data_IF_479120841016
#
_entry.id   IF_479120841016
#
_cell.length_a   1.000
_cell.length_b   1.000
_cell.length_c   1.000
_cell.angle_alpha   90.00
_cell.angle_beta   90.00
_cell.angle_gamma   90.00
#
_symmetry.space_group_name_H-M   'P 1'
#
loop_
_entity.id
_entity.type
_entity.pdbx_description
1 polymer ?
#
# COMPACT_ATOMS: atom_id res chain seq x y z
N UNK A 1 13.40 29.55 -25.04
CA UNK A 1 12.15 28.74 -24.33
C UNK A 1 12.76 27.13 -24.04
N UNK A 2 12.03 26.75 -23.10
CA UNK A 2 11.65 26.00 -22.76
C UNK A 2 13.08 25.10 -21.95
N UNK A 3 13.70 24.61 -20.58
CA UNK A 3 14.33 23.42 -20.41
C UNK A 3 13.49 22.39 -19.88
N UNK A 4 13.00 21.58 -20.29
CA UNK A 4 12.34 20.56 -19.99
C UNK A 4 13.02 19.86 -18.50
N UNK A 5 12.75 20.72 -17.33
CA UNK A 5 12.80 20.03 -15.80
C UNK A 5 12.20 18.66 -15.44
N UNK A 6 12.30 17.74 -15.92
CA UNK A 6 12.42 16.37 -15.09
C UNK A 6 12.76 16.24 -13.87
N UNK A 7 10.94 16.79 -13.21
CA UNK A 7 11.40 17.13 -11.49
C UNK A 7 10.92 15.63 -11.49
N UNK A 8 12.29 14.37 -10.82
CA UNK A 8 12.98 13.89 -9.99
C UNK A 8 11.99 14.28 -9.19
N UNK A 9 10.67 13.37 -9.24
CA UNK A 9 9.83 13.42 -7.69
C UNK A 9 10.55 12.59 -6.89
N UNK A 10 11.69 12.72 -5.60
CA UNK A 10 12.46 12.06 -4.95
C UNK A 10 11.69 11.80 -4.07
N UNK A 11 11.04 10.57 -4.41
CA UNK A 11 10.25 9.78 -3.44
C UNK A 11 11.32 9.20 -2.05
N UNK A 12 10.73 10.42 -1.17
CA UNK A 12 11.08 9.79 0.36
C UNK A 12 10.31 8.94 0.68
N UNK A 13 10.50 7.68 1.17
CA UNK A 13 10.83 6.62 2.06
C UNK A 13 10.27 6.82 3.52
N UNK A 14 9.84 6.98 4.68
CA UNK A 14 9.83 7.15 5.86
C UNK A 14 9.54 6.48 7.08
N UNK A 15 10.78 5.72 7.54
CA UNK A 15 10.20 4.98 8.91
C UNK A 15 9.68 5.85 9.72
N UNK A 16 8.63 4.78 10.48
CA UNK A 16 7.99 5.50 11.60
C UNK A 16 7.87 4.45 12.98
N UNK A 17 8.73 5.29 14.00
CA UNK A 17 8.48 4.16 14.85
C UNK A 17 7.75 4.94 16.63
N UNK A 18 6.81 4.50 17.08
CA UNK A 18 5.63 5.78 18.27
C UNK A 18 5.68 4.50 18.98
N UNK A 19 6.73 4.70 20.71
CA UNK A 19 6.84 4.03 21.83
C UNK A 19 5.89 4.69 23.15
N UNK A 20 4.84 3.98 23.03
CA UNK A 20 4.06 4.35 24.63
C UNK A 20 2.13 4.54 24.67
N UNK A 21 1.58 4.45 25.73
CA UNK A 21 0.30 4.26 25.43
C UNK A 21 0.08 6.19 25.32
N UNK A 22 -0.49 6.02 23.77
CA UNK A 22 -1.25 7.67 23.63
C UNK A 22 -1.45 7.13 22.18
N UNK A 23 -1.67 5.41 21.96
CA UNK A 23 -2.58 4.98 20.59
C UNK A 23 -3.10 6.21 20.37
N UNK A 24 -2.89 6.90 18.50
CA UNK A 24 -3.51 7.73 18.04
C UNK A 24 -4.56 7.42 17.92
N UNK A 25 -5.37 7.89 18.47
CA UNK A 25 -7.08 7.53 19.07
C UNK A 25 -7.83 7.92 18.32
N UNK A 26 -7.27 8.18 16.68
CA UNK A 26 -7.95 7.92 15.67
C UNK A 26 -7.00 7.42 14.08
N UNK A 27 -7.39 6.24 13.52
CA UNK A 27 -6.69 6.06 12.51
C UNK A 27 -7.25 6.98 11.23
N UNK A 28 -8.26 7.97 11.91
CA UNK A 28 -8.88 8.75 10.37
C UNK A 28 -7.80 9.87 10.73
N UNK A 29 -7.50 10.23 11.81
CA UNK A 29 -6.19 11.79 11.98
C UNK A 29 -5.43 11.02 10.88
N UNK A 30 -4.71 10.17 11.12
CA UNK A 30 -3.15 9.47 10.53
C UNK A 30 -3.82 9.75 9.25
N UNK A 31 -4.88 9.22 8.47
CA UNK A 31 -5.16 8.91 6.99
C UNK A 31 -5.33 10.44 6.40
N UNK A 32 -5.65 11.37 7.40
CA UNK A 32 -5.87 12.83 6.27
C UNK A 32 -4.46 13.53 6.56
N UNK A 33 -3.49 13.00 7.34
CA UNK A 33 -2.09 13.63 6.97
C UNK A 33 -1.63 13.30 5.88
N UNK A 34 -1.70 12.07 6.12
CA UNK A 34 -1.62 10.99 4.67
C UNK A 34 -2.13 10.57 3.19
N UNK A 35 -3.67 11.28 3.38
CA UNK A 35 -4.20 11.15 1.86
C UNK A 35 -4.10 11.32 1.06
N UNK A 36 -2.74 12.59 1.08
CA UNK A 36 -1.94 12.67 -0.47
C UNK A 36 -0.45 11.84 -0.67
N UNK A 37 -0.54 11.37 0.32
CA UNK A 37 0.77 10.22 0.18
C UNK A 37 0.86 8.62 0.13
N UNK A 38 1.70 7.78 -0.17
CA UNK A 38 1.14 6.66 -0.34
C UNK A 38 1.99 5.68 0.80
N UNK A 39 1.49 5.02 1.55
CA UNK A 39 2.36 4.14 2.76
C UNK A 39 1.85 2.98 3.61
N UNK A 40 2.62 2.52 4.32
CA UNK A 40 2.00 1.50 4.60
C UNK A 40 2.31 1.13 6.42
N UNK A 41 1.40 0.90 7.47
CA UNK A 41 1.91 0.94 8.73
C UNK A 41 0.96 -0.13 9.84
N UNK A 42 1.61 -0.53 10.87
CA UNK A 42 1.14 -2.12 11.41
C UNK A 42 1.40 -1.41 12.75
N UNK A 43 0.57 -1.91 13.56
CA UNK A 43 0.75 -1.94 15.36
C UNK A 43 1.55 -2.97 15.34
N UNK A 44 2.56 -3.10 16.36
CA UNK A 44 3.41 -4.17 16.82
C UNK A 44 3.98 -4.14 18.25
N UNK A 45 4.20 -5.40 19.01
CA UNK A 45 4.51 -5.31 19.92
C UNK A 45 6.27 -5.36 20.38
N UNK A 46 6.86 -4.61 21.17
CA UNK A 46 8.26 -4.54 21.31
C UNK A 46 8.79 -6.23 22.05
N UNK A 47 9.74 -6.76 21.07
CA UNK A 47 9.95 -8.17 21.81
C UNK A 47 10.57 -8.43 23.22
N UNK A 48 11.12 -7.20 23.87
CA UNK A 48 11.94 -7.38 25.23
C UNK A 48 10.82 -6.53 26.17
N UNK A 49 10.18 -5.84 25.82
CA UNK A 49 9.50 -4.77 26.68
C UNK A 49 7.58 -5.21 26.81
N UNK A 50 7.20 -5.85 25.54
CA UNK A 50 5.78 -6.31 25.17
C UNK A 50 4.91 -5.07 24.90
N UNK A 51 5.65 -3.38 24.91
CA UNK A 51 5.20 -2.61 24.52
C UNK A 51 4.45 -2.28 22.91
N UNK A 52 3.34 -1.72 23.06
CA UNK A 52 2.85 -1.77 21.35
C UNK A 52 3.22 0.10 20.84
N UNK A 53 3.53 -0.21 19.69
CA UNK A 53 4.10 0.68 18.85
C UNK A 53 3.42 0.47 17.59
N UNK A 54 3.50 2.01 16.84
CA UNK A 54 3.26 1.73 15.21
C UNK A 54 4.60 1.54 14.64
N UNK A 55 4.69 0.43 13.53
CA UNK A 55 5.52 0.27 12.54
C UNK A 55 5.22 0.88 11.13
N UNK A 56 5.77 1.77 10.81
CA UNK A 56 5.33 1.84 9.16
C UNK A 56 6.59 3.17 8.59
N UNK A 57 5.54 2.99 7.15
CA UNK A 57 6.92 3.65 6.00
C UNK A 57 5.79 4.58 5.44
N UNK A 58 6.63 5.62 4.79
CA UNK A 58 5.45 6.69 4.06
C UNK A 58 6.14 7.35 3.26
N UNK A 59 5.54 7.05 1.75
CA UNK A 59 6.43 8.34 0.31
C UNK A 59 5.36 9.44 0.53
N UNK A 60 6.34 10.50 0.84
CA UNK A 60 5.80 11.56 0.93
C UNK A 60 5.84 12.70 -0.47
N UNK A 61 4.76 13.06 -1.08
CA UNK A 61 5.16 14.13 -2.34
C UNK A 61 4.94 14.87 -1.89
N UNK A 62 6.29 15.81 -2.58
CA UNK A 62 6.86 17.08 -2.94
C UNK A 62 8.10 17.06 -2.77
N UNK A 63 8.81 18.10 -2.72
CA UNK A 63 10.16 18.30 -2.36
C UNK A 63 10.64 17.33 -0.62
N UNK A 64 11.91 17.08 -0.57
CA UNK A 64 12.53 16.17 0.43
C UNK A 64 12.61 17.23 1.75
N UNK A 65 11.74 16.57 3.07
CA UNK A 65 11.70 17.53 4.03
C UNK A 65 12.37 17.10 4.88
N UNK A 66 13.27 17.67 5.58
CA UNK A 66 14.62 17.56 6.73
C UNK A 66 13.48 16.88 7.80
N UNK A 67 14.29 16.14 8.67
CA UNK A 67 13.29 15.18 10.10
C UNK A 67 13.05 16.57 11.04
N UNK A 68 13.25 17.37 11.39
CA UNK A 68 12.86 18.49 12.27
C UNK A 68 11.75 19.26 11.83
N UNK A 69 11.67 19.23 10.15
CA UNK A 69 10.11 20.09 9.40
C UNK A 69 9.37 18.93 9.67
N UNK A 70 9.32 17.46 9.39
CA UNK A 70 8.73 17.10 9.26
C UNK A 70 8.27 16.07 10.66
N UNK A 71 9.49 16.80 11.63
CA UNK A 71 8.46 16.34 13.21
C UNK A 71 7.69 17.53 13.31
N UNK A 72 8.01 18.82 13.05
CA UNK A 72 6.81 20.37 13.01
C UNK A 72 5.56 20.06 12.38
N UNK A 73 5.80 19.02 11.44
CA UNK A 73 3.96 18.83 10.92
C UNK A 73 3.30 17.73 11.85
N UNK A 74 4.07 16.71 12.09
CA UNK A 74 3.39 15.54 13.32
C UNK A 74 3.21 16.28 14.16
N UNK A 75 3.89 17.23 14.94
CA UNK A 75 3.40 17.67 16.28
C UNK A 75 1.82 18.49 16.41
N UNK A 76 1.63 18.90 14.59
CA UNK A 76 0.72 19.76 14.60
C UNK A 76 -1.05 18.73 14.96
N UNK A 77 -0.39 17.69 15.09
CA UNK A 77 -1.66 16.62 14.47
C UNK A 77 -1.16 15.36 15.95
N UNK A 78 -0.28 15.58 16.35
CA UNK A 78 0.19 14.20 16.88
C UNK A 78 0.96 14.33 18.47
N UNK A 79 0.73 14.22 19.59
CA UNK A 79 2.02 14.09 20.30
C UNK A 79 3.44 13.32 20.11
N UNK A 80 4.31 13.88 19.43
CA UNK A 80 5.52 13.47 18.74
C UNK A 80 6.73 13.00 19.76
N UNK A 81 5.89 12.79 21.36
CA UNK A 81 6.90 12.42 22.39
C UNK A 81 7.29 10.80 22.03
N UNK A 82 8.36 10.57 21.66
CA UNK A 82 9.00 8.98 21.10
C UNK A 82 8.63 8.68 20.00
N UNK A 83 8.35 9.65 19.08
CA UNK A 83 8.12 9.40 17.42
C UNK A 83 9.86 9.51 16.52
N UNK A 84 10.17 8.61 16.42
CA UNK A 84 11.39 8.21 15.68
C UNK A 84 11.17 8.06 13.90
N UNK A 85 11.45 9.05 13.01
CA UNK A 85 11.54 9.02 11.79
C UNK A 85 12.76 8.86 11.16
N UNK A 86 12.64 8.36 10.23
CA UNK A 86 14.36 7.93 9.47
C UNK A 86 13.96 7.84 8.23
N UNK A 87 15.04 8.63 7.47
CA UNK A 87 14.99 8.26 5.89
C UNK A 87 15.35 7.11 5.94
N UNK A 88 13.96 6.64 4.43
CA UNK A 88 14.73 5.32 3.65
C UNK A 88 15.47 5.84 2.56
N UNK A 89 16.76 5.40 2.76
CA UNK A 89 18.02 5.61 1.83
C UNK A 89 18.04 3.80 1.21
N UNK A 90 17.93 3.73 -0.07
CA UNK A 90 19.02 2.46 -0.94
C UNK A 90 17.90 1.24 -0.45
N UNK A 91 16.69 1.29 0.31
CA UNK A 91 16.63 0.07 1.15
C UNK A 91 14.88 0.25 0.77
N UNK A 92 14.08 -0.66 0.22
CA UNK A 92 12.60 -1.09 0.48
C UNK A 92 12.08 -1.65 1.60
N UNK A 93 11.85 -0.67 2.72
CA UNK A 93 11.11 -0.65 3.47
C UNK A 93 9.56 -1.35 4.53
N UNK A 94 9.10 -1.66 3.02
CA UNK A 94 7.87 -2.33 2.62
C UNK A 94 7.56 -3.57 3.55
N UNK A 95 8.63 -4.50 2.94
CA UNK A 95 8.51 -5.58 3.90
C UNK A 95 9.04 -6.01 5.40
N UNK A 96 9.70 -4.72 5.74
CA UNK A 96 9.84 -4.54 7.37
C UNK A 96 8.13 -4.15 7.94
N UNK A 97 7.96 -3.30 7.29
CA UNK A 97 6.77 -2.58 7.92
C UNK A 97 5.63 -3.61 7.69
N UNK A 98 5.54 -4.69 7.25
CA UNK A 98 4.12 -5.62 6.57
C UNK A 98 4.44 -6.93 6.90
N UNK A 99 5.68 -7.36 8.12
CA UNK A 99 6.15 -8.41 8.75
C UNK A 99 4.88 -8.89 10.02
N UNK A 100 5.22 -9.92 9.91
CA UNK A 100 4.08 -10.85 10.51
C UNK A 100 4.62 -10.97 12.33
N UNK A 101 5.24 -11.06 12.18
CA UNK A 101 6.43 -11.62 13.67
C UNK A 101 6.31 -10.88 14.89
N UNK A 102 6.06 -9.51 15.58
CA UNK A 102 5.24 -8.50 15.94
C UNK A 102 4.40 -8.17 15.98
N UNK A 103 3.60 -8.22 14.76
CA UNK A 103 2.18 -7.52 14.57
C UNK A 103 1.15 -7.65 15.09
N UNK A 104 0.23 -7.07 15.91
CA UNK A 104 -1.14 -6.61 17.08
C UNK A 104 -1.88 -6.26 16.06
N UNK A 105 -1.80 -5.70 15.01
CA UNK A 105 -2.99 -4.95 13.99
C UNK A 105 -2.48 -4.46 12.76
N UNK A 106 -3.02 -4.46 11.60
CA UNK A 106 -2.68 -4.16 10.45
C UNK A 106 -1.95 -5.69 9.61
N UNK A 107 -1.38 -5.20 8.03
CA UNK A 107 -1.11 -4.09 7.67
C UNK A 107 -2.19 -2.93 7.52
N UNK A 108 -2.05 -1.70 7.94
CA UNK A 108 -3.07 -0.39 7.30
C UNK A 108 -2.22 0.24 6.00
N UNK A 109 -2.90 0.02 4.54
CA UNK A 109 -2.25 0.90 3.29
C UNK A 109 -3.45 1.86 3.37
N UNK A 110 -2.11 3.04 3.34
CA UNK A 110 -2.90 4.30 2.97
C UNK A 110 -2.13 5.28 1.79
N UNK A 111 -2.91 6.20 1.00
CA UNK A 111 -2.73 6.60 -0.29
C UNK A 111 -4.15 6.17 -1.03
N UNK A 112 -3.37 6.38 -2.47
CA UNK A 112 -4.41 6.17 -3.50
C UNK A 112 -5.16 5.02 -3.72
N UNK A 113 -6.54 4.90 -4.02
CA UNK A 113 -7.82 3.68 -4.56
C UNK A 113 -6.59 2.78 -4.91
N UNK A 114 -6.29 2.85 -5.80
CA UNK A 114 -5.29 1.96 -6.96
C UNK A 114 -4.26 1.66 -5.87
N UNK A 115 -3.19 1.99 -5.39
CA UNK A 115 -1.96 1.78 -4.60
C UNK A 115 -2.63 0.82 -3.24
N UNK A 116 -3.99 0.94 -2.59
CA UNK A 116 -4.54 0.24 -1.60
C UNK A 116 -5.11 -1.32 -2.07
N UNK A 117 -5.58 -1.27 -3.70
CA UNK A 117 -5.99 -2.42 -4.26
C UNK A 117 -4.45 -3.30 -4.80
N UNK A 118 -3.55 -2.49 -4.78
CA UNK A 118 -2.78 -3.24 -5.63
C UNK A 118 -1.95 -3.76 -3.97
N UNK A 119 -1.72 -3.09 -3.40
CA UNK A 119 -1.09 -3.86 -2.03
C UNK A 119 -2.29 -4.92 -1.31
N UNK A 120 -3.31 -4.67 -1.10
CA UNK A 120 -4.11 -5.83 0.04
C UNK A 120 -4.26 -6.85 -1.28
N UNK A 121 -4.09 -7.77 -1.15
CA UNK A 121 -4.18 -9.14 -2.53
C UNK A 121 -5.56 -9.21 -2.03
N UNK A 122 -6.25 -9.67 -3.28
CA UNK A 122 -7.69 -9.84 -3.47
C UNK A 122 -7.73 -11.59 -3.42
N UNK A 123 -8.38 -12.00 -2.10
CA UNK A 123 -8.67 -13.80 -2.41
C UNK A 123 -9.74 -13.83 -2.53
N UNK A 124 -10.28 -14.16 -3.85
CA UNK A 124 -11.51 -14.61 -4.41
C UNK A 124 -11.63 -16.21 -4.73
N UNK A 125 -13.09 -16.53 -3.77
CA UNK A 125 -13.65 -18.28 -4.93
C UNK A 125 -13.73 -17.77 -6.03
N UNK A 126 -13.30 -18.47 -7.34
CA UNK A 126 -13.35 -17.83 -8.73
C UNK A 126 -14.92 -18.91 -8.70
N UNK A 127 -15.15 -18.67 -9.25
CA UNK A 127 -16.74 -19.00 -10.04
C UNK A 127 -16.12 -19.76 -11.86
N UNK A 128 -17.12 -20.59 -11.92
CA UNK A 128 -16.95 -21.78 -12.57
C UNK A 128 -16.30 -21.00 -13.99
N UNK A 129 -17.29 -20.01 -14.36
CA UNK A 129 -16.82 -19.56 -15.76
C UNK A 129 -15.45 -18.67 -15.51
N UNK A 130 -15.27 -18.01 -14.88
CA UNK A 130 -13.91 -17.64 -14.21
C UNK A 130 -12.64 -18.38 -14.69
N UNK A 131 -12.84 -19.47 -14.12
CA UNK A 131 -11.84 -20.81 -13.60
C UNK A 131 -11.73 -21.12 -15.08
N UNK A 132 -12.72 -21.00 -15.96
CA UNK A 132 -12.33 -21.83 -17.46
C UNK A 132 -11.97 -20.61 -18.52
N UNK A 133 -12.47 -19.39 -18.23
CA UNK A 133 -11.57 -18.06 -18.40
C UNK A 133 -10.09 -17.98 -18.64
N UNK A 134 -9.47 -18.13 -17.32
CA UNK A 134 -8.12 -18.04 -16.79
C UNK A 134 -7.52 -19.06 -17.32
N UNK A 135 -8.50 -20.40 -17.39
CA UNK A 135 -7.10 -21.15 -18.31
C UNK A 135 -7.27 -20.87 -19.39
N UNK A 136 -8.08 -20.94 -20.17
CA UNK A 136 -7.92 -19.91 -21.50
C UNK A 136 -6.94 -19.09 -21.49
N UNK A 137 -6.62 -18.05 -20.73
CA UNK A 137 -6.06 -16.86 -21.14
C UNK A 137 -4.81 -17.49 -21.09
N UNK A 138 -4.62 -18.35 -20.23
CA UNK A 138 -3.33 -19.50 -20.02
C UNK A 138 -2.89 -19.77 -20.78
N UNK A 139 -3.37 -20.61 -22.16
CA UNK A 139 -3.60 -21.27 -22.94
C UNK A 139 -2.78 -20.20 -24.53
N UNK A 140 -3.95 -19.07 -24.33
CA UNK A 140 -3.41 -18.11 -25.40
C UNK A 140 -1.85 -17.41 -24.79
N UNK A 141 -1.50 -17.38 -23.87
CA UNK A 141 -0.10 -16.81 -23.32
C UNK A 141 0.90 -17.64 -23.84
N UNK A 142 1.04 -19.14 -23.79
CA UNK A 142 1.71 -20.20 -23.86
C UNK A 142 1.84 -20.09 -25.82
N UNK A 143 0.87 -19.78 -26.08
CA UNK A 143 0.73 -19.81 -27.62
C UNK A 143 1.64 -18.57 -28.22
N UNK A 144 2.64 -18.50 -29.03
CA UNK A 144 3.47 -17.61 -29.19
C UNK A 144 2.79 -16.57 -30.33
N UNK A 145 1.49 -16.38 -30.73
CA UNK A 145 0.58 -15.19 -31.49
C UNK A 145 0.39 -14.55 -31.27
N UNK A 146 1.20 -13.41 -31.53
CA UNK A 146 1.30 -12.26 -31.38
C UNK A 146 -0.32 -11.12 -31.96
N UNK A 147 -0.91 -11.66 -32.13
CA UNK A 147 -1.93 -11.37 -32.02
C UNK A 147 -2.70 -10.83 -31.02
N UNK A 148 -3.41 -9.49 -30.74
CA UNK A 148 -4.30 -9.37 -29.78
C UNK A 148 -5.70 -10.16 -29.33
N UNK A 149 -5.78 -10.58 -28.77
CA UNK A 149 -6.85 -11.11 -28.09
C UNK A 149 -7.57 -10.62 -27.43
N UNK A 150 -9.32 -9.89 -27.47
CA UNK A 150 -10.14 -9.21 -26.41
C UNK A 150 -11.52 -10.26 -26.63
N UNK A 151 -11.50 -10.53 -24.98
CA UNK A 151 -12.46 -11.36 -24.39
C UNK A 151 -13.53 -10.33 -23.93
N UNK A 152 -14.82 -10.38 -24.65
CA UNK A 152 -16.05 -9.73 -24.56
C UNK A 152 -16.92 -10.56 -23.26
N UNK A 153 -17.14 -10.11 -22.38
CA UNK A 153 -17.94 -10.83 -21.38
C UNK A 153 -19.41 -10.14 -21.30
N UNK A 154 -20.53 -10.27 -21.15
CA UNK A 154 -22.07 -9.57 -20.98
C UNK A 154 -22.51 -10.67 -20.06
N UNK A 155 -23.41 -9.68 -19.37
CA UNK A 155 -24.21 -10.10 -18.30
C UNK A 155 -25.32 -9.21 -17.65
N UNK A 156 -26.95 -9.60 -18.29
CA UNK A 156 -27.65 -8.69 -18.53
C UNK A 156 -28.00 -8.38 -17.12
N UNK A 157 -27.71 -9.23 -16.25
CA UNK A 157 -28.62 -9.32 -14.93
C UNK A 157 -27.90 -8.74 -13.86
N UNK A 158 -26.42 -9.04 -13.78
CA UNK A 158 -25.44 -7.92 -13.24
C UNK A 158 -25.13 -9.06 -12.07
N UNK A 159 -24.33 -9.14 -10.95
CA UNK A 159 -23.85 -9.93 -9.90
C UNK A 159 -23.17 -10.74 -10.26
N UNK A 160 -22.87 -11.27 -11.70
CA UNK A 160 -22.09 -12.46 -11.84
C UNK A 160 -20.98 -12.47 -11.41
N UNK A 161 -20.14 -11.40 -10.86
CA UNK A 161 -18.60 -10.84 -10.65
C UNK A 161 -17.59 -10.63 -11.44
N UNK A 162 -18.50 -9.85 -12.64
CA UNK A 162 -17.38 -9.65 -13.61
C UNK A 162 -16.38 -8.07 -13.23
N UNK A 163 -16.90 -7.27 -13.12
CA UNK A 163 -15.98 -6.35 -12.05
C UNK A 163 -15.40 -7.09 -11.25
N UNK A 164 -15.03 -7.86 -10.60
CA UNK A 164 -14.57 -8.21 -8.81
C UNK A 164 -13.35 -9.40 -9.99
N UNK A 165 -14.05 -10.19 -11.05
CA UNK A 165 -12.98 -10.58 -11.48
C UNK A 165 -12.06 -10.05 -12.46
N UNK A 166 -12.21 -9.31 -13.31
CA UNK A 166 -11.59 -7.58 -13.38
C UNK A 166 -10.49 -7.43 -12.75
N UNK A 167 -11.02 -7.27 -11.82
CA UNK A 167 -10.14 -6.45 -10.90
C UNK A 167 -9.22 -7.34 -9.96
N UNK A 168 -9.53 -8.89 -9.72
CA UNK A 168 -8.81 -10.08 -9.77
C UNK A 168 -7.62 -10.09 -10.72
N UNK A 169 -8.01 -10.10 -12.07
CA UNK A 169 -6.32 -9.84 -12.54
C UNK A 169 -6.37 -8.97 -13.30
N UNK A 170 -6.38 -7.77 -12.86
CA UNK A 170 -5.49 -6.55 -12.96
C UNK A 170 -4.62 -6.50 -11.58
N UNK A 171 -4.98 -6.88 -10.58
CA UNK A 171 -3.74 -6.89 -9.74
C UNK A 171 -3.40 -8.05 -8.85
N UNK A 172 -4.36 -9.24 -8.95
CA UNK A 172 -4.58 -10.44 -8.17
C UNK A 172 -3.11 -11.65 -8.89
N UNK A 173 -2.25 -11.37 -9.41
CA UNK A 173 -1.51 -13.06 -9.59
C UNK A 173 0.18 -12.49 -8.75
N UNK A 174 -0.38 -13.04 -7.54
CA UNK A 174 1.06 -13.29 -7.26
C UNK A 174 0.59 -15.23 -7.28
N UNK A 175 1.72 -15.70 -8.55
CA UNK A 175 1.86 -17.20 -8.16
C UNK A 175 2.85 -17.55 -6.97
#
# INVERSE_FOLDING_TARGET
MSRDGTSLSKTLGLYLEQRRSGLITKQKNFNRLIQRNSGVFQTEAGLKTGQLHYQGRFVLKGSRLGKKRLLEIFEKTFKITNLTLEPEILYESTKYCTKDETRKAGPFYVGTDSYRQKMMPMTIKLRQWQTELVQKIKIIENDNARDRKVFWIEDSNGGAGKSTFSKFLSFGQKD
#
